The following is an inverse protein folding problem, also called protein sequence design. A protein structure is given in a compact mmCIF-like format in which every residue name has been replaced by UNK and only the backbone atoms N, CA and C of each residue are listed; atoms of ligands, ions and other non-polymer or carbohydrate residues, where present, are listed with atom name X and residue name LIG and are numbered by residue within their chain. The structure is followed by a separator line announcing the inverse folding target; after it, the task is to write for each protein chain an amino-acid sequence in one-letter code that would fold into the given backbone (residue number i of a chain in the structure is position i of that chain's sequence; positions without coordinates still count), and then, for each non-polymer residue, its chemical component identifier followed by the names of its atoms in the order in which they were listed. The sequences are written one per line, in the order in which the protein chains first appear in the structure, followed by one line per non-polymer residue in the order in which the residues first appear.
data_IF_413147989163
#
_entry.id   IF_413147989163
#
_cell.length_a   1.000
_cell.length_b   1.000
_cell.length_c   1.000
_cell.angle_alpha   90.00
_cell.angle_beta   90.00
_cell.angle_gamma   90.00
#
_symmetry.space_group_name_H-M   'P 1'
#
loop_
_entity.id
_entity.type
_entity.pdbx_description
1 polymer ?
#
# COMPACT_ATOMS: atom_id res chain seq x y z
N UNK A 1 34.75 7.32 -16.95
CA UNK A 1 34.51 5.98 -16.28
C UNK A 1 32.80 5.78 -15.47
N UNK A 2 31.98 5.57 -15.65
CA UNK A 2 30.66 5.60 -15.06
C UNK A 2 30.69 5.03 -13.95
N UNK A 3 30.28 5.58 -12.90
CA UNK A 3 30.14 4.59 -11.43
C UNK A 3 29.70 3.64 -11.38
N UNK A 4 29.67 2.91 -10.29
CA UNK A 4 29.19 1.56 -10.39
C UNK A 4 28.08 2.06 -9.12
N UNK A 5 26.80 1.86 -9.79
CA UNK A 5 25.54 2.42 -9.05
C UNK A 5 25.53 0.90 -8.01
N UNK A 6 25.26 1.28 -6.93
CA UNK A 6 25.33 0.84 -5.99
C UNK A 6 23.68 0.11 -5.78
N UNK A 7 23.93 -1.50 -6.21
CA UNK A 7 22.74 -2.02 -6.48
C UNK A 7 22.33 -2.47 -4.87
N UNK A 8 20.85 -2.59 -4.83
CA UNK A 8 20.36 -3.05 -3.57
C UNK A 8 20.74 -3.72 -2.87
N UNK A 9 20.22 -3.54 -1.55
CA UNK A 9 20.60 -3.77 0.30
C UNK A 9 20.39 -4.95 -0.25
N UNK A 10 19.65 -5.99 -0.51
CA UNK A 10 19.74 -7.27 -0.23
C UNK A 10 21.05 -7.76 -0.37
N UNK A 11 21.68 -8.49 -0.02
CA UNK A 11 22.87 -9.30 0.02
C UNK A 11 22.72 -10.46 -0.03
N UNK A 12 22.47 -11.39 0.86
CA UNK A 12 22.17 -12.50 1.44
C UNK A 12 20.86 -13.43 1.21
N UNK A 13 21.10 -14.98 1.05
CA UNK A 13 20.25 -15.77 0.86
C UNK A 13 19.04 -15.68 1.37
N UNK A 14 19.04 -15.20 3.36
CA UNK A 14 18.23 -14.82 4.11
C UNK A 14 17.48 -13.60 3.58
N UNK A 15 17.76 -12.38 2.90
CA UNK A 15 16.82 -11.40 2.45
C UNK A 15 15.71 -12.57 1.81
N UNK A 16 16.34 -12.76 0.91
CA UNK A 16 15.34 -13.32 -0.57
C UNK A 16 14.32 -14.06 0.38
N UNK A 17 14.66 -14.94 1.49
CA UNK A 17 13.69 -15.67 1.92
C UNK A 17 12.43 -14.87 2.66
N UNK A 18 13.30 -13.81 3.18
CA UNK A 18 12.09 -13.04 4.40
C UNK A 18 11.14 -12.69 3.00
N UNK A 19 11.44 -11.90 1.79
CA UNK A 19 10.83 -11.65 0.44
C UNK A 19 9.70 -12.56 -0.02
N UNK A 20 9.87 -13.80 0.49
CA UNK A 20 9.07 -15.11 -0.25
C UNK A 20 7.89 -15.39 1.24
N UNK A 21 8.55 -14.96 2.75
CA UNK A 21 7.98 -15.34 3.52
C UNK A 21 7.20 -13.99 3.70
N UNK A 22 6.93 -12.59 3.51
CA UNK A 22 6.49 -11.43 3.54
C UNK A 22 5.55 -11.88 2.21
N UNK A 23 5.81 -12.88 1.10
CA UNK A 23 4.98 -12.68 0.18
C UNK A 23 3.43 -13.56 0.59
N UNK A 24 3.79 -14.54 1.56
CA UNK A 24 3.10 -15.60 2.17
C UNK A 24 2.53 -14.58 2.76
N UNK A 25 2.26 -13.74 3.77
CA UNK A 25 1.62 -12.89 4.35
C UNK A 25 1.00 -12.44 3.90
N UNK A 26 1.84 -10.91 3.00
CA UNK A 26 0.80 -10.32 2.26
C UNK A 26 -0.24 -10.69 1.44
N UNK A 27 0.51 -11.81 0.63
CA UNK A 27 -0.83 -12.52 -0.45
C UNK A 27 -1.85 -13.09 0.08
N UNK A 28 -2.13 -13.20 1.01
CA UNK A 28 -3.34 -13.99 1.70
C UNK A 28 -4.48 -12.38 2.73
N UNK A 29 -3.69 -11.43 1.92
CA UNK A 29 -4.59 -10.27 2.51
C UNK A 29 -5.16 -9.60 1.44
N UNK A 30 -6.75 -10.01 1.63
CA UNK A 30 -8.33 -9.54 0.58
C UNK A 30 -8.76 -8.61 1.34
N UNK A 31 -8.77 -7.57 1.13
CA UNK A 31 -9.86 -6.34 1.79
C UNK A 31 -10.12 -5.34 0.90
N UNK A 32 -11.63 -4.49 0.98
CA UNK A 32 -11.55 -3.53 -0.12
C UNK A 32 -11.00 -2.91 0.00
N UNK A 33 -10.47 -1.97 1.16
CA UNK A 33 -9.49 -0.55 1.28
C UNK A 33 -8.37 -1.34 1.43
N UNK A 34 -7.42 -2.12 1.60
CA UNK A 34 -6.20 -2.88 1.33
C UNK A 34 -5.79 -2.37 -0.47
N UNK A 35 -4.49 -2.42 -0.99
CA UNK A 35 -4.12 -2.76 -2.44
C UNK A 35 -3.24 -3.98 -2.10
N UNK A 36 -3.88 -5.03 -2.93
CA UNK A 36 -3.86 -6.34 -2.67
C UNK A 36 -2.19 -6.63 -3.42
N UNK A 37 -1.09 -7.36 -3.28
CA UNK A 37 -0.03 -7.84 -3.10
C UNK A 37 -0.34 -9.23 -4.30
N UNK A 38 -0.25 -8.87 -5.12
CA UNK A 38 -0.75 -10.18 -6.81
C UNK A 38 0.64 -11.01 -6.69
N UNK A 39 1.80 -11.23 -6.60
CA UNK A 39 2.87 -11.50 -7.06
C UNK A 39 4.43 -10.62 -6.57
N UNK A 40 5.22 -11.35 -6.36
CA UNK A 40 7.03 -10.95 -6.49
C UNK A 40 7.39 -11.41 -7.24
N UNK A 41 8.40 -10.88 -7.78
CA UNK A 41 9.89 -11.36 -8.68
C UNK A 41 10.84 -10.62 -8.13
N UNK A 42 11.81 -11.71 -8.45
CA UNK A 42 13.38 -10.97 -8.50
C UNK A 42 13.60 -10.95 -10.13
N UNK A 43 14.55 -10.01 -10.33
CA UNK A 43 15.54 -10.20 -11.67
C UNK A 43 16.51 -9.25 -11.60
N UNK A 44 17.67 -9.54 -11.64
CA UNK A 44 18.80 -8.77 -12.23
C UNK A 44 19.28 -7.29 -10.88
N UNK A 45 19.05 -8.52 -9.85
CA UNK A 45 19.06 -6.99 -8.40
C UNK A 45 18.13 -6.86 -8.00
N UNK A 46 16.93 -6.77 -8.54
CA UNK A 46 15.90 -5.56 -8.58
C UNK A 46 14.39 -6.39 -7.68
N UNK A 47 13.49 -5.33 -7.71
CA UNK A 47 12.73 -6.47 -6.76
C UNK A 47 11.24 -5.71 -8.06
N UNK A 48 10.39 -6.65 -7.84
CA UNK A 48 9.13 -6.40 -8.60
C UNK A 48 7.85 -6.43 -7.74
N UNK A 49 7.40 -5.84 -7.84
CA UNK A 49 5.86 -6.11 -6.96
C UNK A 49 4.90 -5.80 -7.81
N UNK A 50 3.88 -7.02 -7.76
CA UNK A 50 2.72 -6.93 -8.55
C UNK A 50 1.92 -6.53 -7.76
N UNK A 51 1.14 -5.57 -8.07
CA UNK A 51 -0.24 -5.03 -6.82
C UNK A 51 -1.19 -4.31 -7.51
N UNK A 52 -2.46 -4.15 -6.74
CA UNK A 52 -3.51 -3.97 -7.85
C UNK A 52 -3.24 -2.59 -8.17
N UNK A 53 -3.66 -2.15 -9.47
CA UNK A 53 -4.11 -0.83 -9.80
C UNK A 53 -4.88 0.39 -8.92
N UNK A 54 -4.27 1.13 -8.51
CA UNK A 54 -5.31 2.45 -7.92
C UNK A 54 -4.80 3.40 -8.54
N UNK A 55 -6.09 3.81 -8.99
CA UNK A 55 -5.86 5.41 -10.63
C UNK A 55 -6.43 6.56 -9.71
N UNK A 56 -6.84 6.84 -8.74
CA UNK A 56 -8.02 7.92 -8.07
C UNK A 56 -6.84 8.78 -7.43
N UNK A 57 -5.59 9.05 -7.32
CA UNK A 57 -4.30 10.12 -6.75
C UNK A 57 -4.62 9.60 -5.71
N UNK A 58 -3.76 10.52 -5.02
CA UNK A 58 -3.77 10.57 -2.92
C UNK A 58 -5.56 11.29 -2.71
N UNK A 59 -4.99 10.97 -1.73
CA UNK A 59 -6.27 11.77 -0.30
C UNK A 59 -6.36 13.45 -0.33
N UNK A 60 -4.91 13.66 0.06
CA UNK A 60 -5.17 15.20 0.14
C UNK A 60 -5.20 15.78 -1.35
N UNK A 61 -4.79 15.39 -2.32
CA UNK A 61 -4.88 16.06 -3.38
C UNK A 61 -6.34 16.34 -4.00
N UNK A 62 -7.26 15.12 -3.75
CA UNK A 62 -8.93 14.99 -3.92
C UNK A 62 -9.53 15.80 -3.01
N UNK A 63 -9.02 16.07 -1.50
CA UNK A 63 -9.82 16.83 -0.79
C UNK A 63 -9.74 18.55 -1.56
N UNK A 64 -8.48 18.59 -1.74
CA UNK A 64 -8.15 19.73 -2.23
C UNK A 64 -8.96 20.56 -3.03
N UNK A 65 -9.35 19.82 -3.98
CA UNK A 65 -9.73 19.71 -5.39
C UNK A 65 -10.67 19.96 -5.12
N UNK A 66 -12.07 19.18 -4.15
CA UNK A 66 -13.33 19.08 -3.86
C UNK A 66 -14.11 20.32 -3.58
N UNK A 67 -13.31 21.48 -3.25
CA UNK A 67 -13.20 22.93 -2.54
C UNK A 67 -14.43 22.64 -1.62
N UNK A 68 -15.22 21.67 -0.86
CA UNK A 68 -16.10 21.46 0.13
C UNK A 68 -16.04 19.97 1.09
N UNK A 69 -15.18 19.97 2.12
CA UNK A 69 -14.98 18.79 2.54
C UNK A 69 -15.89 18.96 3.76
N UNK A 70 -16.75 18.09 4.37
CA UNK A 70 -17.60 18.20 5.53
C UNK A 70 -17.00 17.22 6.62
N UNK A 71 -17.31 17.02 7.99
CA UNK A 71 -17.13 16.00 8.89
C UNK A 71 -17.64 14.55 8.54
N UNK A 72 -18.40 14.96 7.70
CA UNK A 72 -19.47 13.67 7.50
C UNK A 72 -18.62 12.70 6.43
N UNK A 73 -18.23 13.52 5.30
CA UNK A 73 -17.09 13.31 4.22
C UNK A 73 -15.71 12.25 5.19
N UNK A 74 -15.31 13.39 6.28
CA UNK A 74 -14.30 12.73 7.09
C UNK A 74 -14.44 11.47 7.63
N UNK A 75 -15.33 11.22 8.41
CA UNK A 75 -16.31 9.98 8.88
C UNK A 75 -16.37 8.89 8.37
N UNK A 76 -16.80 9.00 7.03
CA UNK A 76 -16.93 7.77 6.06
C UNK A 76 -15.79 7.60 5.41
N UNK A 77 -14.26 8.11 5.60
CA UNK A 77 -13.10 8.04 4.87
C UNK A 77 -12.41 7.31 6.44
N UNK A 78 -12.60 7.87 7.45
CA UNK A 78 -11.76 7.11 8.57
C UNK A 78 -12.69 6.10 8.94
N UNK A 79 -13.68 5.84 8.51
CA UNK A 79 -14.45 4.43 8.89
C UNK A 79 -13.80 3.20 8.10
N UNK A 80 -13.59 3.55 6.77
CA UNK A 80 -12.89 2.50 5.66
C UNK A 80 -11.32 2.35 6.22
N UNK A 81 -10.72 3.21 6.84
CA UNK A 81 -9.50 3.11 7.61
C UNK A 81 -9.54 2.03 8.34
N UNK A 82 -10.08 2.84 9.13
CA UNK A 82 -10.35 1.71 10.38
C UNK A 82 -10.73 0.35 10.56
N UNK A 83 -11.40 -0.10 9.38
CA UNK A 83 -12.04 -1.29 9.06
C UNK A 83 -10.73 -1.94 8.69
N UNK A 84 -10.22 -1.85 7.55
CA UNK A 84 -8.61 -2.65 6.79
C UNK A 84 -7.85 -2.68 7.82
N UNK A 85 -7.70 -1.90 8.70
CA UNK A 85 -6.61 -1.47 10.39
C UNK A 85 -7.21 -2.97 11.09
N UNK A 86 -8.40 -2.74 11.47
CA UNK A 86 -9.17 -3.94 12.24
C UNK A 86 -9.05 -5.05 11.42
N UNK A 87 -9.15 -5.46 10.67
CA UNK A 87 -8.76 -6.60 9.37
C UNK A 87 -7.17 -6.77 9.53
N UNK A 88 -6.39 -6.22 9.41
CA UNK A 88 -4.47 -6.71 9.58
C UNK A 88 -4.56 -6.81 10.77
N UNK A 89 -5.04 -6.43 11.90
CA UNK A 89 -4.74 -6.34 13.20
C UNK A 89 -5.45 -7.91 13.50
N UNK A 90 -6.81 -8.14 13.01
CA UNK A 90 -7.11 -9.40 13.12
C UNK A 90 -5.92 -10.69 12.57
N UNK A 91 -5.87 -10.41 12.20
CA UNK A 91 -4.40 -11.19 11.05
C UNK A 91 -3.28 -11.40 11.57
N UNK A 92 -2.98 -10.16 13.21
CA UNK A 92 -2.06 -10.01 13.42
C UNK A 92 -0.81 -9.06 12.98
N UNK A 93 -1.18 -8.44 11.63
CA UNK A 93 -0.15 -7.22 10.85
C UNK A 93 -0.43 -6.06 11.39
N UNK A 94 0.51 -5.42 11.81
CA UNK A 94 0.21 -3.75 11.85
C UNK A 94 1.42 -3.42 10.49
N UNK A 95 0.57 -2.05 10.35
CA UNK A 95 1.06 -1.74 9.02
C UNK A 95 2.26 -0.24 9.03
N UNK A 96 2.08 0.01 10.39
CA UNK A 96 3.41 0.45 11.15
C UNK A 96 3.65 2.27 10.48
N UNK A 97 3.08 2.41 9.15
CA UNK A 97 3.49 3.81 8.61
C UNK A 97 2.34 4.09 7.56
N UNK A 98 1.12 4.23 8.78
CA UNK A 98 0.05 4.48 7.94
C UNK A 98 -0.45 6.32 8.17
N UNK A 99 0.07 6.47 7.10
CA UNK A 99 -0.07 8.37 6.89
C UNK A 99 -0.80 8.37 5.22
N UNK A 100 -1.65 10.01 5.53
CA UNK A 100 -2.25 10.37 4.25
C UNK A 100 -1.49 9.63 3.01
N UNK A 101 -0.61 10.17 2.54
CA UNK A 101 0.26 9.60 1.44
C UNK A 101 -0.05 8.22 1.18
N UNK A 102 -0.08 7.62 1.99
CA UNK A 102 -0.60 5.73 2.04
C UNK A 102 -1.81 5.95 1.68
N UNK A 103 -2.79 7.00 1.56
CA UNK A 103 -4.40 6.71 1.66
C UNK A 103 -4.29 7.12 0.08
N UNK A 104 -4.99 5.80 -0.99
CA UNK A 104 -4.99 6.37 -2.36
C UNK A 104 -6.71 5.83 -2.58
N UNK A 105 -6.86 6.56 -3.35
CA UNK A 105 -8.49 6.57 -3.82
C UNK A 105 -8.35 5.67 -4.99
N UNK A 106 -9.44 4.47 -5.36
CA UNK A 106 -9.07 3.21 -5.76
C UNK A 106 -9.36 3.90 -7.72
N UNK A 107 -10.51 4.40 -8.06
CA UNK A 107 -10.71 5.43 -9.79
C UNK A 107 -11.30 6.97 -9.15
N UNK A 108 -11.06 7.77 -10.44
CA UNK A 108 -11.05 9.12 -10.25
C UNK A 108 -12.88 9.40 -9.97
N UNK A 109 -13.33 8.55 -10.13
CA UNK A 109 -15.10 8.10 -9.90
C UNK A 109 -15.22 9.19 -8.65
N UNK A 110 -16.44 10.17 -8.24
CA UNK A 110 -17.07 10.68 -7.03
C UNK A 110 -16.79 10.19 -5.70
N UNK A 111 -17.57 8.83 -6.07
CA UNK A 111 -17.89 7.75 -5.05
C UNK A 111 -17.02 6.74 -4.70
N UNK A 112 -15.42 6.66 -5.17
CA UNK A 112 -14.54 6.25 -5.55
C UNK A 112 -14.16 5.68 -3.68
N UNK A 113 -13.96 4.43 -3.14
CA UNK A 113 -13.28 3.64 -2.06
C UNK A 113 -11.89 4.40 -1.82
N UNK A 114 -11.29 4.68 -0.23
CA UNK A 114 -10.53 4.50 -0.03
C UNK A 114 -9.85 3.58 0.13
N UNK A 115 -8.30 3.00 -0.30
CA UNK A 115 -6.71 2.11 -0.91
C UNK A 115 -5.94 2.59 0.62
N UNK A 116 -5.70 1.73 1.35
CA UNK A 116 -4.41 1.86 2.05
C UNK A 116 -3.42 1.28 1.16
N UNK A 117 -2.18 1.86 0.89
CA UNK A 117 -1.16 1.62 0.33
C UNK A 117 0.04 1.14 0.99
N UNK A 118 1.41 0.39 0.75
CA UNK A 118 2.50 0.91 1.25
C UNK A 118 2.81 0.34 2.47
N UNK A 119 2.79 -1.22 2.55
CA UNK A 119 3.24 -1.78 3.77
C UNK A 119 4.33 -1.45 3.86
N UNK A 120 5.30 -0.98 4.67
CA UNK A 120 6.28 -0.37 5.10
C UNK A 120 7.68 -1.36 4.66
N UNK A 121 7.73 -1.49 3.54
CA UNK A 121 9.21 -2.12 3.36
C UNK A 121 10.79 -1.15 3.37
N UNK A 122 10.39 -0.39 4.64
CA UNK A 122 12.08 0.52 4.69
C UNK A 122 12.37 0.20 5.88
#
# INVERSE_FOLDING_TARGET
MPGAVEGPRWKQAEDIRDIYDFRDVLGTIKHPNIVALDDIYESGGHLYLIMQLVSGGELFDRIVEKGFYTERDASRLIFQVLDAVKYLHDLGIVHRDLKPENLLYYSLDEDSKIMISDFGLS
#
